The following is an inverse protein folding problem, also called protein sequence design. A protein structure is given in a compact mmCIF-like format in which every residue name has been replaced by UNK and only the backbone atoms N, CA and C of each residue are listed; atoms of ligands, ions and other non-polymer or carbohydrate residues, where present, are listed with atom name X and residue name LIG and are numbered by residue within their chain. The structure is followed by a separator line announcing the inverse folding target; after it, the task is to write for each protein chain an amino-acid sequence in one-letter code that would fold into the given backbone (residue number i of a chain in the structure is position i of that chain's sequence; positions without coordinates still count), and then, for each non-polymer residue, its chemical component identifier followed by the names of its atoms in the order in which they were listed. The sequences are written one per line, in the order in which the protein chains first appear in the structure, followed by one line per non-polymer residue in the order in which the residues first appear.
data_IF_894165340438
#
_entry.id   IF_894165340438
#
_cell.length_a   1.000
_cell.length_b   1.000
_cell.length_c   1.000
_cell.angle_alpha   90.00
_cell.angle_beta   90.00
_cell.angle_gamma   90.00
#
_symmetry.space_group_name_H-M   'P 1'
#
loop_
_entity.id
_entity.type
_entity.pdbx_description
1 polymer ?
#
# COMPACT_ATOMS: atom_id res chain seq x y z
N UNK A 1 -15.92 -2.99 -1.78
CA UNK A 1 -14.84 -2.42 -1.70
C UNK A 1 -14.97 -1.70 -0.26
N UNK A 2 -16.97 -1.04 -0.02
CA UNK A 2 -17.01 0.07 0.91
C UNK A 2 -17.89 -0.89 1.67
N UNK A 3 -17.05 -0.32 2.75
CA UNK A 3 -17.71 -0.85 4.22
C UNK A 3 -18.27 -0.22 5.41
N UNK A 4 -19.60 -0.24 5.79
CA UNK A 4 -19.77 0.78 7.12
C UNK A 4 -19.68 0.03 8.08
N UNK A 5 -18.74 0.45 9.50
CA UNK A 5 -19.01 -0.44 10.52
C UNK A 5 -20.10 0.42 11.28
N UNK A 6 -20.80 -1.49 11.56
CA UNK A 6 -22.19 -1.05 12.19
C UNK A 6 -22.54 -0.47 13.26
N UNK A 7 -23.39 0.62 13.41
CA UNK A 7 -23.33 1.31 14.81
C UNK A 7 -22.85 2.48 14.85
N UNK A 8 -21.98 2.94 14.28
CA UNK A 8 -20.62 4.13 14.12
C UNK A 8 -20.91 4.71 13.00
N UNK A 9 -20.73 6.14 12.85
CA UNK A 9 -20.36 6.54 11.85
C UNK A 9 -18.87 6.70 10.90
N UNK A 10 -18.47 5.38 11.31
CA UNK A 10 -17.06 5.34 10.38
C UNK A 10 -17.48 3.91 9.49
N UNK A 11 -16.71 4.68 8.14
CA UNK A 11 -16.93 4.03 6.50
C UNK A 11 -15.11 3.58 6.59
N UNK A 12 -15.08 2.24 5.89
CA UNK A 12 -13.81 2.01 5.45
C UNK A 12 -13.94 1.85 4.06
N UNK A 13 -13.21 2.02 3.27
CA UNK A 13 -12.50 2.35 1.53
C UNK A 13 -12.13 1.25 1.32
N UNK A 14 -11.48 0.30 0.38
CA UNK A 14 -10.43 -0.65 -0.06
C UNK A 14 -9.87 0.63 -1.40
N UNK A 15 -8.65 0.94 -1.49
CA UNK A 15 -8.50 1.81 -2.29
C UNK A 15 -7.30 0.65 -3.16
N UNK A 16 -6.66 1.44 -4.41
CA UNK A 16 -5.37 1.42 -4.90
C UNK A 16 -4.45 2.72 -5.10
N UNK A 17 -3.37 2.81 -4.73
CA UNK A 17 -2.52 3.76 -4.64
C UNK A 17 -2.32 4.31 -6.07
N UNK A 18 -2.03 2.84 -6.76
CA UNK A 18 -1.96 3.24 -8.34
C UNK A 18 -2.85 2.80 -9.10
N UNK A 19 -2.77 3.04 -10.99
CA UNK A 19 -3.64 2.40 -11.75
C UNK A 19 -2.66 2.22 -12.61
N UNK A 20 -3.48 0.74 -13.52
CA UNK A 20 -2.50 0.91 -14.99
C UNK A 20 -2.47 2.15 -15.70
N UNK A 21 -1.70 2.76 -16.16
CA UNK A 21 -1.79 3.65 -17.15
C UNK A 21 -2.56 3.42 -18.24
N UNK A 22 -3.44 2.48 -18.68
CA UNK A 22 -4.28 2.23 -19.74
C UNK A 22 -5.61 2.56 -19.29
N UNK A 23 -6.01 3.32 -17.77
CA UNK A 23 -7.47 3.17 -17.12
C UNK A 23 -7.38 4.37 -15.60
N UNK A 24 -8.24 5.34 -15.95
CA UNK A 24 -8.45 6.02 -14.63
C UNK A 24 -9.72 5.36 -14.01
N UNK A 25 -10.29 4.91 -14.31
CA UNK A 25 -11.75 4.92 -13.95
C UNK A 25 -11.20 4.40 -12.72
N UNK A 26 -12.67 4.73 -11.92
CA UNK A 26 -12.90 4.62 -10.73
C UNK A 26 -14.21 4.06 -10.41
N UNK A 27 -14.68 2.99 -9.59
CA UNK A 27 -16.02 2.70 -9.25
C UNK A 27 -17.04 3.92 -8.84
N UNK A 28 -18.04 3.81 -8.83
CA UNK A 28 -19.07 5.20 -8.16
C UNK A 28 -18.74 5.35 -6.68
N UNK A 29 -19.16 3.92 -5.66
CA UNK A 29 -18.56 4.43 -4.63
C UNK A 29 -16.98 4.90 -4.11
N UNK A 30 -16.43 5.18 -5.22
CA UNK A 30 -15.38 6.72 -4.89
C UNK A 30 -15.26 7.66 -3.87
N UNK A 31 -16.62 8.02 -5.48
CA UNK A 31 -16.75 9.70 -4.91
C UNK A 31 -18.23 9.15 -4.04
N UNK A 32 -19.13 8.49 -3.81
CA UNK A 32 -20.12 8.38 -2.74
C UNK A 32 -19.60 8.33 -1.54
N UNK A 33 -18.25 7.79 -1.29
CA UNK A 33 -17.62 7.89 -0.47
C UNK A 33 -17.43 8.93 0.37
N UNK A 34 -16.74 9.82 -0.41
CA UNK A 34 -15.78 11.05 -0.54
C UNK A 34 -16.59 12.17 0.23
N UNK A 35 -18.24 12.23 -0.61
CA UNK A 35 -19.57 12.84 -0.61
C UNK A 35 -20.13 12.83 0.86
N UNK A 36 -20.23 11.47 1.43
CA UNK A 36 -20.80 10.97 2.51
C UNK A 36 -19.98 11.66 3.66
N UNK A 37 -18.47 11.41 3.53
CA UNK A 37 -17.73 12.06 4.70
C UNK A 37 -17.34 13.49 4.90
N UNK A 38 -17.64 13.52 6.18
CA UNK A 38 -17.40 15.28 6.80
C UNK A 38 -15.75 15.13 7.67
N UNK A 39 -14.88 13.84 7.43
CA UNK A 39 -13.63 13.74 7.48
C UNK A 39 -13.06 12.51 7.26
N UNK A 40 -11.56 12.79 6.47
CA UNK A 40 -11.17 11.15 6.10
C UNK A 40 -9.31 11.11 6.80
N UNK A 41 -9.52 10.02 6.52
CA UNK A 41 -8.29 9.07 7.94
C UNK A 41 -7.53 8.45 6.58
N UNK A 42 -6.18 8.51 5.59
CA UNK A 42 -5.44 8.13 5.14
C UNK A 42 -4.47 6.91 6.42
N UNK A 43 -3.69 6.00 5.13
CA UNK A 43 -2.68 5.29 6.04
C UNK A 43 -1.65 6.64 6.28
N UNK A 44 -0.85 6.81 5.72
CA UNK A 44 -0.14 7.89 5.25
C UNK A 44 0.29 8.73 4.65
N UNK A 45 1.56 10.26 5.02
CA UNK A 45 1.47 11.16 3.76
C UNK A 45 2.56 10.76 3.05
N UNK A 46 2.59 10.17 1.86
CA UNK A 46 3.73 9.75 1.22
C UNK A 46 4.92 10.27 0.85
N UNK A 47 4.87 11.64 0.88
CA UNK A 47 6.26 12.81 0.91
C UNK A 47 7.08 12.54 1.85
N UNK A 48 6.31 12.49 2.93
CA UNK A 48 7.44 12.40 4.65
C UNK A 48 7.99 11.31 4.64
N UNK A 49 7.96 10.34 3.65
CA UNK A 49 8.60 8.60 3.50
C UNK A 49 10.34 8.82 2.92
N UNK A 50 10.54 9.69 2.12
CA UNK A 50 11.48 10.13 1.47
C UNK A 50 12.71 10.53 1.82
N UNK A 51 13.02 10.81 3.51
CA UNK A 51 13.76 11.22 4.43
C UNK A 51 14.16 9.80 4.54
N UNK A 52 13.34 8.89 5.13
CA UNK A 52 13.54 7.82 5.37
C UNK A 52 14.25 6.37 4.63
N UNK A 53 14.12 6.82 3.21
CA UNK A 53 14.21 5.50 2.14
C UNK A 53 15.74 5.55 2.25
N UNK A 54 17.03 6.47 2.50
CA UNK A 54 18.51 6.37 2.91
C UNK A 54 18.67 6.37 4.68
N UNK A 55 19.77 5.33 5.19
CA UNK A 55 20.35 5.50 6.32
C UNK A 55 21.19 6.40 6.58
N UNK A 56 21.13 7.00 7.78
CA UNK A 56 22.13 7.99 8.12
C UNK A 56 23.72 7.58 7.75
N UNK A 57 23.73 6.74 7.10
CA UNK A 57 25.64 6.22 7.39
C UNK A 57 25.33 5.39 5.65
N UNK A 58 26.69 5.87 4.94
CA UNK A 58 26.31 4.78 3.69
C UNK A 58 26.46 3.36 3.53
N UNK A 59 26.34 2.65 2.56
CA UNK A 59 26.22 1.62 2.67
C UNK A 59 24.81 1.04 3.07
N UNK A 60 23.74 1.56 2.80
CA UNK A 60 22.26 0.69 2.46
C UNK A 60 21.72 -0.50 2.04
N UNK A 61 22.19 -0.16 0.92
CA UNK A 61 21.78 -1.74 -0.27
C UNK A 61 23.18 -2.75 -0.60
N UNK A 62 24.37 -2.16 -0.19
CA UNK A 62 25.10 -3.14 0.09
C UNK A 62 25.28 -4.01 0.69
N UNK A 63 24.10 -4.25 1.32
CA UNK A 63 23.87 -5.43 2.04
C UNK A 63 22.67 -6.52 1.42
N UNK A 64 22.02 -5.68 0.14
CA UNK A 64 21.97 -6.88 -0.92
C UNK A 64 22.25 -7.29 -1.84
N UNK A 65 23.74 -6.70 -2.05
CA UNK A 65 24.68 -7.70 -3.01
C UNK A 65 24.88 -8.55 -3.02
N UNK A 66 25.47 -9.38 -1.71
CA UNK A 66 25.30 -10.36 -1.15
C UNK A 66 24.18 -11.87 -1.67
N UNK A 67 23.47 -10.89 -1.18
CA UNK A 67 21.86 -11.46 -1.48
C UNK A 67 21.38 -11.60 -2.57
N UNK A 68 21.95 -11.35 -3.78
CA UNK A 68 21.46 -11.52 -5.23
C UNK A 68 22.74 -12.22 -5.70
N UNK A 69 21.79 -12.75 -6.86
CA UNK A 69 22.79 -13.16 -7.89
C UNK A 69 23.77 -12.04 -8.64
N UNK A 70 24.90 -12.36 -9.26
CA UNK A 70 25.45 -11.33 -9.59
C UNK A 70 24.53 -10.55 -11.23
N UNK A 71 23.67 -11.35 -11.90
CA UNK A 71 23.03 -11.46 -12.75
C UNK A 71 21.65 -10.44 -12.09
N UNK A 72 20.98 -11.08 -11.18
CA UNK A 72 20.24 -10.22 -10.76
C UNK A 72 20.69 -8.60 -10.18
N UNK A 73 22.01 -8.78 -9.63
CA UNK A 73 22.10 -7.14 -8.93
C UNK A 73 22.63 -5.90 -9.44
N UNK A 74 23.14 -6.58 -11.62
CA UNK A 74 23.62 -6.08 -12.40
C UNK A 74 22.11 -5.63 -13.45
N UNK A 75 21.03 -6.19 -13.33
CA UNK A 75 19.91 -5.74 -13.71
C UNK A 75 19.59 -4.94 -13.17
N UNK A 76 19.03 -5.09 -11.75
CA UNK A 76 18.62 -4.29 -10.86
C UNK A 76 19.61 -2.78 -10.77
N UNK A 77 20.45 -2.88 -10.80
CA UNK A 77 21.41 -1.43 -11.29
C UNK A 77 21.00 -0.71 -12.39
N UNK A 78 20.70 -1.83 -13.34
CA UNK A 78 20.99 -1.32 -14.89
C UNK A 78 19.42 -0.69 -15.38
N UNK A 79 18.10 -1.15 -14.66
CA UNK A 79 17.47 -0.24 -14.41
C UNK A 79 16.85 0.81 -13.41
N UNK A 80 17.97 1.13 -12.65
CA UNK A 80 17.46 2.27 -11.05
C UNK A 80 17.72 3.07 -12.02
N UNK A 81 17.00 4.69 -11.76
CA UNK A 81 16.88 6.01 -11.51
C UNK A 81 18.97 6.08 -11.49
N UNK A 82 19.41 6.93 -12.44
CA UNK A 82 21.26 7.57 -12.34
C UNK A 82 20.91 8.81 -11.26
N UNK A 83 19.63 9.66 -11.29
CA UNK A 83 19.51 10.65 -10.80
C UNK A 83 18.65 10.66 -10.01
N UNK A 84 18.24 11.78 -8.24
CA UNK A 84 16.85 12.21 -8.06
C UNK A 84 16.82 11.46 -6.89
N UNK A 85 16.01 11.65 -6.14
CA UNK A 85 16.17 10.98 -4.05
C UNK A 85 16.49 9.22 -4.65
N UNK A 86 15.80 8.89 -5.50
CA UNK A 86 16.29 7.29 -5.04
C UNK A 86 17.69 6.70 -5.53
N UNK A 87 18.38 7.48 -6.32
CA UNK A 87 19.62 7.63 -6.83
C UNK A 87 20.81 7.42 -5.76
N UNK A 88 21.67 6.48 -5.89
CA UNK A 88 22.32 5.40 -6.32
C UNK A 88 20.99 4.30 -5.86
N UNK A 89 21.00 3.39 -6.61
CA UNK A 89 20.54 2.34 -5.64
C UNK A 89 21.48 2.10 -4.37
N UNK A 90 23.05 2.02 -4.07
CA UNK A 90 23.29 1.19 -3.24
C UNK A 90 23.42 2.04 -1.83
N UNK A 91 22.87 3.48 -1.88
CA UNK A 91 22.05 4.36 -0.92
C UNK A 91 21.26 3.99 -0.12
N UNK A 92 20.63 3.42 -0.50
CA UNK A 92 19.21 3.39 -0.47
C UNK A 92 18.86 1.99 0.84
N UNK A 93 18.12 2.05 1.60
CA UNK A 93 17.97 1.01 2.63
C UNK A 93 17.06 0.13 1.52
N UNK A 94 17.33 -1.69 2.38
CA UNK A 94 16.91 -2.84 1.50
C UNK A 94 15.22 -2.53 1.24
N UNK A 95 14.44 -2.28 2.42
CA UNK A 95 13.24 -2.11 1.95
C UNK A 95 12.45 -1.36 0.93
N UNK A 96 13.77 0.00 0.88
CA UNK A 96 13.49 0.99 0.11
C UNK A 96 13.54 0.34 -1.36
N UNK A 97 14.23 -0.25 -1.80
CA UNK A 97 14.70 -1.19 -2.81
C UNK A 97 13.92 -2.01 -2.87
N UNK A 98 13.04 -2.87 -2.50
CA UNK A 98 11.69 -3.33 -2.35
C UNK A 98 10.86 -3.02 -2.82
N UNK A 99 10.37 -1.85 -2.35
CA UNK A 99 8.92 -0.94 -2.62
C UNK A 99 9.27 -0.65 -4.09
N UNK A 100 10.47 0.30 -3.96
CA UNK A 100 10.65 0.68 -5.35
C UNK A 100 10.53 0.13 -6.61
N UNK A 101 11.79 -1.03 -6.56
CA UNK A 101 11.97 -1.96 -8.09
C UNK A 101 10.67 -2.48 -8.65
N UNK A 102 9.84 -2.64 -8.32
CA UNK A 102 8.61 -3.15 -8.79
C UNK A 102 7.89 -1.79 -9.72
N UNK A 103 8.28 -0.90 -9.17
CA UNK A 103 7.39 0.33 -9.88
C UNK A 103 7.87 0.64 -11.01
N UNK A 104 9.19 0.23 -11.12
CA UNK A 104 10.31 0.45 -12.63
C UNK A 104 10.11 -0.31 -13.59
N UNK A 105 8.99 -1.30 -13.46
CA UNK A 105 8.38 -1.81 -14.44
C UNK A 105 7.16 -1.88 -14.34
N UNK A 106 6.28 -0.85 -14.19
CA UNK A 106 4.77 -0.53 -14.47
C UNK A 106 4.76 0.52 -14.81
N UNK A 107 3.50 0.60 -15.61
CA UNK A 107 3.21 1.87 -16.31
C UNK A 107 1.74 2.18 -15.50
N UNK A 108 2.40 3.23 -14.86
CA UNK A 108 1.28 3.81 -13.82
C UNK A 108 0.54 4.97 -13.82
N UNK A 109 -0.83 5.46 -12.93
CA UNK A 109 -0.76 6.76 -12.90
C UNK A 109 -1.58 6.77 -11.60
N UNK A 110 -1.53 7.90 -10.93
CA UNK A 110 -2.07 8.53 -9.79
C UNK A 110 -3.88 7.70 -9.79
N UNK A 111 -3.46 6.25 -8.40
CA UNK A 111 -5.10 6.00 -7.59
C UNK A 111 -5.55 6.95 -6.54
N UNK A 112 -6.26 6.31 -6.03
CA UNK A 112 -7.85 7.14 -5.45
C UNK A 112 -6.98 8.00 -4.44
N UNK A 113 -5.74 7.54 -3.48
CA UNK A 113 -5.61 8.20 -2.11
C UNK A 113 -4.87 10.27 -3.00
N UNK A 114 -4.02 9.98 -3.83
CA UNK A 114 -3.42 11.18 -4.19
C UNK A 114 -4.92 11.89 -4.77
N UNK A 115 -5.66 11.50 -5.43
CA UNK A 115 -6.66 12.31 -6.36
C UNK A 115 -7.94 12.88 -5.03
N UNK A 116 -7.99 11.64 -3.86
CA UNK A 116 -8.92 12.68 -2.98
C UNK A 116 -8.48 13.10 -2.19
N UNK A 117 -7.23 13.17 -1.74
CA UNK A 117 -6.52 14.54 -0.79
C UNK A 117 -6.04 15.91 -1.38
N UNK A 118 -6.02 15.51 -2.38
CA UNK A 118 -6.05 17.01 -3.65
C UNK A 118 -7.81 17.76 -3.71
N UNK A 119 -8.32 17.01 -3.83
CA UNK A 119 -10.01 17.23 -3.47
C UNK A 119 -10.31 17.84 -2.21
N UNK A 120 -9.52 17.13 -0.94
CA UNK A 120 -9.95 17.69 0.35
C UNK A 120 -8.96 19.10 0.60
N UNK A 121 -8.09 19.00 0.00
CA UNK A 121 -7.08 20.27 0.46
C UNK A 121 -7.74 21.11 -0.43
N UNK A 122 -8.32 21.06 -1.41
CA UNK A 122 -9.08 22.08 -2.30
C UNK A 122 -10.11 22.77 -1.82
N UNK A 123 -11.16 21.30 -1.09
CA UNK A 123 -12.37 21.86 -0.26
C UNK A 123 -12.67 22.15 1.05
N UNK A 124 -11.08 22.02 1.55
CA UNK A 124 -10.95 22.26 3.11
C UNK A 124 -11.45 21.16 3.94
N UNK A 125 -11.73 19.85 3.95
CA UNK A 125 -12.14 18.67 3.77
C UNK A 125 -11.17 18.16 5.33
N UNK A 126 -11.20 18.08 6.56
CA UNK A 126 -10.56 17.79 7.29
C UNK A 126 -10.17 16.66 7.07
N UNK A 127 -8.74 16.14 7.44
CA UNK A 127 -7.95 15.13 7.03
C UNK A 127 -7.28 14.29 8.63
N UNK A 128 -6.87 12.84 8.20
CA UNK A 128 -5.34 12.62 9.38
C UNK A 128 -4.62 11.28 9.00
N UNK A 129 -3.82 11.05 9.34
CA UNK A 129 -3.10 9.87 9.10
C UNK A 129 -2.95 8.80 10.26
N UNK A 130 -3.52 7.44 9.58
CA UNK A 130 -2.87 6.56 10.40
C UNK A 130 -1.81 6.25 11.42
N UNK A 131 -0.62 6.25 10.39
CA UNK A 131 0.66 6.16 10.99
C UNK A 131 1.83 7.62 10.12
N UNK A 132 2.84 7.85 10.57
CA UNK A 132 3.91 8.42 10.31
C UNK A 132 5.15 7.87 9.48
N UNK A 133 5.55 8.67 8.72
CA UNK A 133 6.74 8.07 7.86
C UNK A 133 7.96 7.68 8.91
N UNK A 134 7.94 7.76 9.96
CA UNK A 134 8.91 6.88 10.88
C UNK A 134 8.33 5.41 11.10
N UNK A 135 7.02 5.61 11.49
CA UNK A 135 6.15 4.50 11.75
C UNK A 135 6.32 3.32 10.70
N UNK A 136 5.80 3.84 9.56
CA UNK A 136 6.71 2.85 7.79
C UNK A 136 7.23 2.25 7.67
N UNK A 137 8.67 3.34 8.08
CA UNK A 137 10.14 2.98 8.29
C UNK A 137 10.41 1.92 8.85
N UNK A 138 9.92 1.97 10.34
CA UNK A 138 9.89 1.04 10.80
C UNK A 138 9.69 -0.89 10.76
N UNK A 139 8.47 -0.36 10.27
CA UNK A 139 7.61 -1.29 9.79
C UNK A 139 8.22 -2.14 8.97
N UNK A 140 8.80 -1.49 7.91
CA UNK A 140 9.55 -1.94 6.38
C UNK A 140 10.96 -2.23 6.81
N UNK A 141 11.50 -1.83 7.95
CA UNK A 141 12.88 -2.04 8.24
C UNK A 141 12.86 -3.48 9.00
N UNK A 142 11.80 -3.89 9.32
CA UNK A 142 11.34 -5.34 10.15
C UNK A 142 11.34 -6.41 9.33
N UNK A 143 11.37 -6.50 8.07
CA UNK A 143 11.46 -7.32 6.70
C UNK A 143 12.91 -7.58 7.01
N UNK A 144 13.30 -9.21 7.17
CA UNK A 144 14.58 -9.93 7.01
C UNK A 144 15.05 -9.68 5.78
N UNK A 145 16.44 -9.86 5.63
CA UNK A 145 17.23 -9.11 4.31
C UNK A 145 17.16 -9.89 3.49
N UNK A 146 16.90 -11.66 3.88
CA UNK A 146 16.84 -12.81 3.02
C UNK A 146 15.68 -12.74 2.09
N UNK A 147 14.67 -12.08 2.98
CA UNK A 147 13.43 -12.53 2.14
C UNK A 147 13.44 -10.43 0.90
N UNK A 148 13.77 -9.61 1.35
CA UNK A 148 14.02 -8.68 0.85
C UNK A 148 15.00 -9.32 -0.41
N UNK A 149 15.89 -10.16 -0.76
CA UNK A 149 17.18 -10.01 -1.14
C UNK A 149 16.44 -11.36 -2.22
N UNK A 150 15.16 -12.39 -1.72
CA UNK A 150 14.30 -13.27 -2.53
C UNK A 150 13.67 -12.35 -3.07
N UNK A 151 12.66 -11.59 -2.56
CA UNK A 151 11.83 -11.59 -3.92
C UNK A 151 12.28 -10.19 -4.56
N UNK A 152 13.21 -9.22 -4.29
CA UNK A 152 14.31 -8.76 -5.35
C UNK A 152 14.57 -9.92 -6.71
N UNK A 153 15.11 -11.05 -6.00
CA UNK A 153 15.57 -12.12 -7.09
C UNK A 153 14.14 -12.55 -7.74
N UNK A 154 13.28 -12.78 -7.36
CA UNK A 154 11.53 -13.23 -8.00
C UNK A 154 11.57 -12.28 -9.07
N UNK A 155 11.63 -10.90 -8.63
CA UNK A 155 11.40 -9.95 -9.48
C UNK A 155 12.07 -9.84 -10.64
N UNK A 156 13.75 -10.01 -10.33
CA UNK A 156 14.42 -10.18 -11.44
C UNK A 156 14.09 -10.55 -12.81
N UNK A 157 13.87 -12.03 -12.35
CA UNK A 157 13.15 -13.17 -12.83
C UNK A 157 12.21 -13.09 -13.65
N UNK A 158 11.24 -12.10 -13.67
CA UNK A 158 9.96 -12.03 -14.63
C UNK A 158 9.61 -10.55 -14.20
N UNK A 159 10.00 -9.47 -15.11
CA UNK A 159 10.22 -8.49 -14.82
C UNK A 159 8.34 -7.54 -15.84
N UNK A 160 8.14 -8.78 -16.43
CA UNK A 160 6.33 -8.79 -16.65
C UNK A 160 5.44 -8.75 -15.29
N UNK A 161 5.65 -9.38 -14.81
CA UNK A 161 4.86 -10.12 -13.31
C UNK A 161 4.09 -8.15 -12.54
N UNK A 162 5.18 -7.56 -12.01
CA UNK A 162 4.96 -6.23 -11.37
C UNK A 162 3.14 -5.64 -12.72
N UNK A 163 3.58 -5.14 -13.54
CA UNK A 163 2.53 -4.86 -14.83
C UNK A 163 1.26 -5.97 -14.89
N UNK A 164 1.61 -7.35 -14.93
CA UNK A 164 0.33 -8.19 -14.93
C UNK A 164 -0.44 -7.90 -13.77
N UNK A 165 0.20 -8.28 -12.60
CA UNK A 165 -0.12 -8.23 -11.08
C UNK A 165 -0.92 -7.02 -10.68
N UNK A 166 -0.61 -5.51 -11.39
CA UNK A 166 -1.56 -4.59 -11.34
C UNK A 166 -2.59 -4.61 -12.02
N UNK A 167 -2.55 -5.04 -12.77
CA UNK A 167 -3.92 -4.82 -13.95
C UNK A 167 -4.82 -5.91 -13.43
N UNK A 168 -4.25 -7.06 -13.01
CA UNK A 168 -5.79 -7.83 -12.54
C UNK A 168 -6.19 -7.22 -11.30
N UNK A 169 -5.42 -7.36 -10.20
CA UNK A 169 -5.91 -6.56 -9.18
C UNK A 169 -6.40 -5.22 -9.15
N UNK A 170 -6.25 -4.10 -10.32
CA UNK A 170 -7.13 -3.15 -11.14
C UNK A 170 -8.44 -3.13 -10.80
N UNK A 171 -8.45 -4.33 -12.24
CA UNK A 171 -9.85 -5.46 -12.74
C UNK A 171 -10.80 -5.73 -11.55
N UNK A 172 -10.58 -6.50 -10.75
CA UNK A 172 -11.07 -7.45 -9.30
C UNK A 172 -11.10 -5.78 -8.69
N UNK A 173 -10.43 -5.02 -8.41
CA UNK A 173 -10.76 -3.62 -8.09
C UNK A 173 -11.93 -2.69 -8.32
N UNK A 174 -12.26 -2.68 -9.75
CA UNK A 174 -12.84 -2.32 -10.29
C UNK A 174 -14.34 -2.87 -10.49
N UNK A 175 -14.32 -4.32 -10.06
CA UNK A 175 -15.81 -4.59 -9.37
C UNK A 175 -16.19 -4.84 -8.16
N UNK A 176 -15.11 -4.51 -6.93
CA UNK A 176 -15.54 -4.64 -6.15
C UNK A 176 -15.44 -5.87 -5.26
N UNK A 177 -14.28 -6.82 -5.82
CA UNK A 177 -14.22 -8.58 -5.82
C UNK A 177 -12.91 -8.22 -4.63
N UNK A 178 -13.07 -7.92 -3.52
CA UNK A 178 -12.53 -7.84 -2.59
C UNK A 178 -11.73 -9.57 -2.43
N UNK A 179 -12.19 -10.86 -2.77
CA UNK A 179 -11.74 -11.99 -2.98
C UNK A 179 -11.08 -12.40 -3.73
N UNK A 180 -11.23 -11.70 -5.02
CA UNK A 180 -10.51 -11.92 -5.81
C UNK A 180 -8.57 -11.13 -6.07
N UNK A 181 -8.97 -9.74 -5.44
CA UNK A 181 -7.77 -8.72 -4.70
C UNK A 181 -7.20 -9.83 -3.99
N UNK A 182 -7.59 -10.48 -3.02
CA UNK A 182 -6.94 -11.26 -2.16
C UNK A 182 -5.81 -12.30 -2.68
N UNK A 183 -6.59 -13.15 -3.65
CA UNK A 183 -6.45 -14.41 -4.60
C UNK A 183 -5.28 -14.05 -5.07
N UNK A 184 -5.48 -12.95 -6.01
CA UNK A 184 -3.62 -12.13 -6.84
C UNK A 184 -3.18 -12.05 -6.12
N UNK A 185 -3.25 -11.51 -5.11
CA UNK A 185 -2.07 -10.68 -3.75
C UNK A 185 -1.59 -12.54 -3.29
N UNK A 186 -2.28 -13.56 -2.99
CA UNK A 186 -1.32 -14.95 -2.56
C UNK A 186 -1.11 -15.74 -3.59
N UNK A 187 -1.50 -15.83 -4.98
CA UNK A 187 -0.56 -15.61 -6.18
C UNK A 187 0.96 -15.53 -6.19
N UNK A 188 1.04 -14.54 -5.97
CA UNK A 188 2.56 -13.44 -6.12
C UNK A 188 3.38 -14.24 -5.46
N UNK A 189 4.57 -14.92 -5.09
CA UNK A 189 5.19 -15.18 -4.79
C UNK A 189 5.85 -14.55 -3.51
N UNK A 190 6.30 -13.51 -3.58
CA UNK A 190 6.53 -11.83 -2.93
C UNK A 190 5.72 -11.71 -1.69
N UNK A 191 4.67 -11.96 -1.45
CA UNK A 191 3.68 -11.86 -0.32
C UNK A 191 3.25 -12.97 0.42
N UNK A 192 3.58 -14.37 -0.20
CA UNK A 192 3.70 -15.10 0.51
C UNK A 192 5.01 -15.04 1.26
N UNK A 193 6.13 -13.98 1.74
CA UNK A 193 7.22 -13.85 1.95
C UNK A 193 6.82 -13.75 3.43
N UNK A 194 6.85 -14.58 4.69
CA UNK A 194 6.14 -14.05 5.59
C UNK A 194 6.64 -12.61 6.64
N UNK A 195 8.06 -12.44 6.63
CA UNK A 195 8.79 -10.76 6.68
C UNK A 195 7.73 -9.57 6.12
N UNK A 196 7.98 -9.93 4.84
CA UNK A 196 7.06 -8.81 4.34
C UNK A 196 5.88 -8.71 4.08
N UNK A 197 5.19 -10.07 4.50
CA UNK A 197 2.91 -9.67 4.97
C UNK A 197 2.91 -9.07 5.59
N UNK A 198 3.93 -9.66 6.71
CA UNK A 198 4.07 -8.98 8.38
C UNK A 198 4.30 -7.32 8.33
N UNK A 199 5.14 -6.85 8.07
CA UNK A 199 5.92 -5.94 7.90
C UNK A 199 4.55 -4.57 7.27
N UNK A 200 4.34 -5.31 6.04
CA UNK A 200 2.82 -4.53 4.43
C UNK A 200 1.58 -4.49 5.19
N UNK A 201 1.43 -5.40 6.24
CA UNK A 201 -0.07 -5.34 6.26
C UNK A 201 -0.18 -5.90 8.10
N UNK A 202 0.35 -6.89 8.46
CA UNK A 202 -0.40 -7.79 10.01
C UNK A 202 0.30 -6.50 10.79
N UNK A 203 1.51 -6.22 10.77
CA UNK A 203 1.67 -5.03 12.12
C UNK A 203 1.28 -3.95 11.79
N UNK A 204 0.50 -3.26 10.78
CA UNK A 204 0.04 -2.15 10.12
C UNK A 204 -1.42 -2.16 11.01
N UNK A 205 -2.05 -3.07 10.26
CA UNK A 205 -3.63 -3.73 10.80
C UNK A 205 -3.78 -3.69 11.99
N UNK A 206 -2.92 -4.32 12.71
CA UNK A 206 -2.91 -4.51 14.37
C UNK A 206 -2.57 -2.67 14.97
N UNK A 207 -2.20 -2.07 14.26
CA UNK A 207 -1.36 -0.76 14.80
C UNK A 207 -2.58 -0.06 14.27
N UNK A 208 -3.08 0.46 13.10
CA UNK A 208 -4.44 0.82 12.90
C UNK A 208 -5.80 0.68 13.85
N UNK A 209 -6.04 -0.77 13.76
CA UNK A 209 -7.13 -1.28 14.01
C UNK A 209 -7.04 -0.33 15.81
N UNK A 210 -6.17 -0.48 16.69
CA UNK A 210 -6.18 0.22 18.07
C UNK A 210 -6.35 2.06 17.76
N UNK A 211 -5.75 2.75 17.06
CA UNK A 211 -6.45 3.91 16.37
C UNK A 211 -7.35 4.08 15.73
N UNK A 212 -7.90 3.27 15.47
CA UNK A 212 -9.53 3.32 14.78
C UNK A 212 -10.55 3.37 16.22
N UNK A 213 -10.45 3.10 17.08
CA UNK A 213 -11.40 2.38 18.30
C UNK A 213 -11.63 3.87 18.50
N UNK A 214 -10.58 4.77 18.84
CA UNK A 214 -10.85 6.19 19.08
C UNK A 214 -12.23 7.11 18.24
N UNK A 215 -12.25 6.47 16.91
CA UNK A 215 -13.19 7.37 15.68
C UNK A 215 -14.75 6.53 16.25
N UNK A 216 -14.76 5.45 16.75
CA UNK A 216 -15.91 4.46 16.41
C UNK A 216 -16.95 5.05 17.07
N UNK A 217 -16.87 6.05 18.26
CA UNK A 217 -17.96 6.92 19.39
C UNK A 217 -17.80 8.14 18.93
N UNK A 218 -17.18 8.40 17.49
CA UNK A 218 -17.53 10.17 16.90
C UNK A 218 -18.77 10.41 16.40
N UNK A 219 -19.52 11.67 16.28
CA UNK A 219 -20.62 11.94 15.64
C UNK A 219 -20.30 12.08 14.27
N UNK A 220 -19.08 12.48 14.00
CA UNK A 220 -18.62 12.52 13.09
C UNK A 220 -18.25 11.50 11.73
N UNK A 221 -18.92 11.86 10.56
CA UNK A 221 -19.03 10.45 9.22
C UNK A 221 -17.28 10.72 9.01
N UNK A 222 -16.66 9.77 8.93
CA UNK A 222 -15.71 9.49 9.21
C UNK A 222 -15.26 8.29 7.72
N UNK A 223 -13.96 8.81 7.04
CA UNK A 223 -13.87 7.61 5.89
C UNK A 223 -12.88 7.21 6.20
N UNK A 224 -12.27 6.50 6.62
CA UNK A 224 -11.35 5.61 6.59
C UNK A 224 -10.38 4.84 4.87
N UNK A 225 -9.53 5.53 4.23
CA UNK A 225 -9.04 4.97 3.30
C UNK A 225 -7.63 4.03 3.36
N UNK A 226 -7.79 2.89 3.17
CA UNK A 226 -6.70 1.98 3.52
C UNK A 226 -6.66 1.05 2.14
N UNK A 227 -5.39 0.62 1.32
CA UNK A 227 -5.15 -0.27 0.31
C UNK A 227 -5.81 -1.38 0.49
N UNK A 228 -6.44 -1.61 -0.40
CA UNK A 228 -7.78 -3.02 -0.52
C UNK A 228 -6.94 -4.52 0.36
N UNK A 229 -5.93 -4.55 -0.05
CA UNK A 229 -5.27 -5.56 0.51
C UNK A 229 -5.61 -5.81 2.38
N UNK A 230 -5.85 -4.12 2.85
CA UNK A 230 -5.79 -4.64 4.14
C UNK A 230 -7.35 -4.51 5.14
N UNK A 231 -8.04 -4.90 3.95
CA UNK A 231 -9.39 -5.26 4.24
C UNK A 231 -9.82 -6.74 4.07
N UNK A 232 -8.95 -7.19 3.09
CA UNK A 232 -9.00 -8.98 3.10
C UNK A 232 -7.98 -10.01 3.10
N UNK A 233 -8.43 -11.11 3.51
CA UNK A 233 -7.48 -11.84 4.09
C UNK A 233 -7.03 -12.60 5.71
N UNK A 234 -6.33 -13.18 5.59
CA UNK A 234 -6.57 -13.22 7.51
C UNK A 234 -5.76 -12.62 8.23
N UNK A 235 -6.35 -11.91 9.32
CA UNK A 235 -5.57 -10.46 9.95
C UNK A 235 -5.83 -9.61 9.48
N UNK A 236 -6.95 -9.32 8.36
CA UNK A 236 -7.21 -8.07 8.02
C UNK A 236 -7.66 -7.21 9.15
N UNK A 237 -7.89 -5.73 8.80
CA UNK A 237 -8.40 -4.89 9.58
C UNK A 237 -9.30 -4.79 9.99
N UNK A 238 -10.25 -5.15 9.33
CA UNK A 238 -11.66 -5.60 9.54
C UNK A 238 -11.38 -6.52 10.99
N UNK A 239 -11.16 -8.09 10.74
CA UNK A 239 -10.93 -8.41 12.11
C UNK A 239 -10.08 -8.03 13.07
N UNK A 240 -9.06 -7.62 12.84
CA UNK A 240 -8.00 -6.80 14.05
C UNK A 240 -9.53 -5.70 14.48
N UNK A 241 -9.96 -4.64 13.72
CA UNK A 241 -11.05 -4.20 14.61
C UNK A 241 -12.34 -4.84 15.84
N UNK A 242 -12.22 -6.14 14.93
CA UNK A 242 -13.36 -6.81 15.88
C UNK A 242 -14.80 -5.98 16.10
N UNK A 243 -14.94 -5.28 14.71
CA UNK A 243 -16.66 -4.59 14.33
C UNK A 243 -17.29 -5.37 13.60
N UNK A 244 -18.54 -5.66 13.72
CA UNK A 244 -19.60 -6.15 12.63
C UNK A 244 -19.39 -4.99 11.30
N UNK A 245 -19.17 -5.24 10.05
CA UNK A 245 -19.01 -4.53 9.15
C UNK A 245 -20.34 -4.88 7.99
N UNK A 246 -20.92 -3.95 7.45
CA UNK A 246 -22.48 -3.94 6.30
C UNK A 246 -21.47 -3.28 5.05
N UNK A 247 -21.47 -3.92 3.68
CA UNK A 247 -21.48 -3.52 2.46
C UNK A 247 -22.23 -2.37 2.34
N UNK A 248 -22.08 -1.10 2.49
CA UNK A 248 -22.55 0.10 1.88
C UNK A 248 -22.45 0.37 -0.03
N UNK A 249 -21.95 -0.71 -0.62
CA UNK A 249 -22.32 -0.77 -1.71
C UNK A 249 -22.72 -2.01 -2.10
N UNK A 250 -23.36 -2.57 -2.84
CA UNK A 250 -23.19 -4.24 -3.21
C UNK A 250 -23.14 -4.44 -4.82
N UNK A 251 -22.67 -4.63 -5.34
CA UNK A 251 -22.15 -4.55 -6.75
C UNK A 251 -23.72 -5.65 -7.40
N UNK A 252 -24.44 -5.20 -7.89
CA UNK A 252 -25.48 -5.75 -8.56
C UNK A 252 -24.98 -6.57 -9.79
#
# INVERSE_FOLDING_TARGET
MYLQLTGTNVRLLGSMHLFPATSRRTPPWIAEAYDWAESLVFESDPPTILPFLKPASQGGADQLQPLLSADAWNQLQAVWPAEGPLAPLVDLRPWAALVVAPTLFQQVVEGVEPRMLRSALAQGKPYQYLETAQEVAVSLESIPLDAVGTALGMLMSDLDEPQRTLERMHTAWLHGDLQAVHQIAVESPMFNLPGIRHAILDARNRAWASRLKDLLGRPERTLVVVGALHLCGPGNLIECLAQPVEPVFVSG
#
